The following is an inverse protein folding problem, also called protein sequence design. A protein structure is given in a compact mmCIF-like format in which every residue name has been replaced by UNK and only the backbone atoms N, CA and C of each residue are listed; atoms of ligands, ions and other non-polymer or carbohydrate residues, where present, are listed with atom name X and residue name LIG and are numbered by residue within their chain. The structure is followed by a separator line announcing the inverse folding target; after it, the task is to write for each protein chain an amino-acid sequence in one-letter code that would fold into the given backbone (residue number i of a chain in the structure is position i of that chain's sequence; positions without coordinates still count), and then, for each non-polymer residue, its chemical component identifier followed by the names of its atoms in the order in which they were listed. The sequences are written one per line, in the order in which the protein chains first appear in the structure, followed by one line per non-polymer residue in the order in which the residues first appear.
data_IF_476211434440
#
_entry.id   IF_476211434440
#
_cell.length_a   1.000
_cell.length_b   1.000
_cell.length_c   1.000
_cell.angle_alpha   90.00
_cell.angle_beta   90.00
_cell.angle_gamma   90.00
#
_symmetry.space_group_name_H-M   'P 1'
#
loop_
_entity.id
_entity.type
_entity.pdbx_description
1 polymer ?
#
# COMPACT_ATOMS: atom_id res chain seq x y z
N UNK A 1 8.48 -18.47 -22.50
CA UNK A 1 9.61 -17.95 -22.40
C UNK A 1 10.43 -18.31 -21.36
N UNK A 2 11.53 -18.51 -21.78
CA UNK A 2 12.71 -19.08 -20.40
C UNK A 2 13.73 -18.16 -20.69
N UNK A 3 13.87 -17.33 -19.65
CA UNK A 3 14.97 -16.74 -18.37
C UNK A 3 14.80 -15.21 -19.63
N UNK A 4 13.84 -15.09 -20.18
CA UNK A 4 13.98 -14.00 -21.87
C UNK A 4 14.31 -12.82 -21.06
N UNK A 5 14.77 -12.50 -20.07
CA UNK A 5 15.77 -11.30 -20.25
C UNK A 5 16.82 -11.18 -18.99
N UNK A 6 17.05 -12.12 -18.70
CA UNK A 6 18.17 -12.87 -17.70
C UNK A 6 19.65 -12.03 -18.29
N UNK A 7 19.99 -11.68 -19.26
CA UNK A 7 20.69 -11.22 -20.16
C UNK A 7 20.97 -9.97 -20.51
N UNK A 8 20.06 -9.06 -20.21
CA UNK A 8 19.74 -8.12 -20.34
C UNK A 8 20.29 -6.90 -19.29
N UNK A 9 20.92 -6.01 -19.90
CA UNK A 9 20.91 -4.95 -18.92
C UNK A 9 19.93 -4.65 -18.03
N UNK A 10 20.05 -4.17 -16.72
CA UNK A 10 18.62 -3.51 -15.57
C UNK A 10 17.93 -2.63 -16.91
N UNK A 11 18.43 -1.56 -17.25
CA UNK A 11 17.17 -0.50 -17.79
C UNK A 11 16.73 -1.53 -18.61
N UNK A 12 17.60 -1.68 -20.38
CA UNK A 12 16.52 -2.56 -21.29
C UNK A 12 16.00 -3.49 -20.77
N UNK A 13 15.95 -4.21 -19.94
CA UNK A 13 15.34 -5.70 -19.39
C UNK A 13 13.55 -5.19 -18.29
N UNK A 14 13.93 -3.77 -17.86
CA UNK A 14 12.85 -3.20 -17.52
C UNK A 14 11.78 -2.42 -18.78
N UNK A 15 12.16 -1.88 -19.84
CA UNK A 15 11.40 -1.33 -21.40
C UNK A 15 10.97 -2.70 -21.56
N UNK A 16 11.98 -3.58 -22.20
CA UNK A 16 10.87 -5.16 -22.34
C UNK A 16 9.81 -5.46 -21.75
N UNK A 17 10.18 -5.83 -20.36
CA UNK A 17 8.95 -6.12 -19.56
C UNK A 17 7.77 -5.29 -20.00
N UNK A 18 8.32 -3.90 -20.15
CA UNK A 18 7.04 -2.69 -20.21
C UNK A 18 6.09 -3.18 -21.60
N UNK A 19 7.08 -3.60 -22.35
CA UNK A 19 6.59 -4.22 -23.72
C UNK A 19 6.01 -5.32 -23.61
N UNK A 20 6.45 -6.36 -22.94
CA UNK A 20 5.63 -7.21 -22.70
C UNK A 20 4.20 -7.42 -22.23
N UNK A 21 4.46 -6.61 -21.27
CA UNK A 21 2.81 -6.11 -20.49
C UNK A 21 2.10 -5.83 -21.50
N UNK A 22 2.89 -4.66 -22.50
CA UNK A 22 1.50 -3.62 -23.16
C UNK A 22 1.15 -4.62 -23.90
N UNK A 23 1.95 -5.58 -24.93
CA UNK A 23 1.48 -6.80 -25.91
C UNK A 23 0.31 -7.73 -25.23
N UNK A 24 0.91 -8.32 -24.01
CA UNK A 24 -0.17 -8.96 -23.57
C UNK A 24 -1.22 -8.35 -23.09
N UNK A 25 -1.73 -7.15 -22.80
CA UNK A 25 -2.60 -6.21 -22.72
C UNK A 25 -3.44 -6.18 -24.07
N UNK A 26 -2.78 -5.83 -25.01
CA UNK A 26 -3.45 -6.19 -26.35
C UNK A 26 -3.74 -7.45 -26.87
N UNK A 27 -3.64 -7.87 -26.56
CA UNK A 27 -3.54 -9.27 -27.87
C UNK A 27 -4.27 -10.78 -26.37
N UNK A 28 -4.05 -10.42 -25.22
CA UNK A 28 -4.76 -11.41 -23.74
C UNK A 28 -4.28 -12.88 -23.92
N UNK A 29 -2.98 -12.97 -24.50
CA UNK A 29 -2.63 -14.17 -24.87
C UNK A 29 -1.55 -14.81 -23.26
N UNK A 30 -1.88 -16.40 -23.10
CA UNK A 30 -1.69 -16.53 -21.77
C UNK A 30 -0.03 -16.90 -22.35
N UNK A 31 0.57 -16.44 -21.06
CA UNK A 31 2.16 -15.98 -21.23
C UNK A 31 2.81 -17.19 -20.15
N UNK A 32 3.14 -18.21 -20.51
CA UNK A 32 4.25 -19.32 -18.95
C UNK A 32 5.45 -18.24 -19.18
N UNK A 33 6.34 -17.47 -18.35
CA UNK A 33 7.43 -16.34 -17.70
C UNK A 33 7.84 -17.39 -16.94
N UNK A 34 9.75 -17.72 -17.23
CA UNK A 34 10.24 -18.63 -15.96
C UNK A 34 11.14 -17.48 -16.16
N UNK A 35 11.61 -17.51 -15.12
CA UNK A 35 13.02 -16.65 -13.94
C UNK A 35 13.25 -16.90 -12.81
N UNK A 36 14.34 -17.04 -12.61
CA UNK A 36 15.26 -17.06 -10.69
C UNK A 36 15.28 -15.77 -10.47
N UNK A 37 14.57 -14.58 -10.78
CA UNK A 37 14.33 -13.45 -9.95
C UNK A 37 13.21 -13.16 -9.46
N UNK A 38 12.43 -13.68 -8.52
CA UNK A 38 11.26 -13.08 -8.08
C UNK A 38 10.84 -11.79 -8.08
N UNK A 39 11.67 -10.53 -7.97
CA UNK A 39 11.20 -9.28 -8.66
C UNK A 39 10.45 -8.96 -9.84
N UNK A 40 11.02 -10.38 -10.67
CA UNK A 40 10.42 -10.63 -11.91
C UNK A 40 9.29 -10.81 -12.31
N UNK A 41 9.51 -11.98 -11.60
CA UNK A 41 8.05 -12.77 -11.13
C UNK A 41 6.70 -12.21 -10.46
N UNK A 42 7.17 -11.05 -9.61
CA UNK A 42 6.01 -10.56 -9.36
C UNK A 42 5.30 -9.28 -9.94
N UNK A 43 6.28 -8.55 -10.29
CA UNK A 43 6.14 -7.43 -11.27
C UNK A 43 5.49 -8.02 -12.83
N UNK A 44 5.67 -9.38 -13.45
CA UNK A 44 5.00 -9.78 -14.33
C UNK A 44 3.78 -10.55 -14.65
N UNK A 45 3.86 -11.38 -13.40
CA UNK A 45 2.85 -12.05 -12.85
C UNK A 45 1.27 -12.16 -12.22
N UNK A 46 0.46 -12.58 -12.81
CA UNK A 46 -0.57 -12.76 -11.83
C UNK A 46 -0.54 -13.78 -11.12
N UNK A 47 -0.15 -14.59 -11.31
CA UNK A 47 0.28 -15.70 -10.73
C UNK A 47 1.81 -16.20 -10.58
N UNK A 48 2.27 -16.66 -9.46
CA UNK A 48 3.69 -17.03 -9.55
C UNK A 48 3.57 -18.65 -9.07
N UNK A 49 4.54 -19.62 -9.63
CA UNK A 49 4.61 -20.77 -9.04
C UNK A 49 6.41 -20.47 -8.90
N UNK A 50 6.42 -21.13 -7.40
CA UNK A 50 7.83 -21.25 -6.82
C UNK A 50 8.47 -23.11 -7.14
N UNK A 51 9.11 -23.22 -7.69
CA UNK A 51 9.72 -24.25 -7.79
C UNK A 51 10.85 -25.13 -7.17
N UNK A 52 11.29 -25.93 -6.72
CA UNK A 52 12.67 -26.37 -5.89
C UNK A 52 12.54 -28.04 -6.05
N UNK A 53 13.78 -28.36 -6.18
CA UNK A 53 14.07 -29.67 -6.93
C UNK A 53 13.22 -30.57 -7.52
N UNK A 54 12.26 -29.46 -8.39
CA UNK A 54 11.65 -29.90 -9.62
C UNK A 54 9.85 -30.54 -8.94
N UNK A 55 9.68 -29.47 -7.85
CA UNK A 55 8.74 -29.93 -6.96
C UNK A 55 8.13 -28.57 -7.08
N UNK A 56 6.89 -28.48 -6.74
CA UNK A 56 6.28 -27.32 -6.78
C UNK A 56 6.01 -26.99 -5.33
N UNK A 57 6.56 -25.95 -4.73
CA UNK A 57 6.53 -25.89 -3.27
C UNK A 57 5.49 -25.22 -2.89
N UNK A 58 4.89 -23.74 -4.07
CA UNK A 58 3.71 -23.41 -3.44
C UNK A 58 3.36 -21.91 -4.80
N UNK A 59 2.19 -21.91 -5.45
CA UNK A 59 1.17 -21.62 -6.25
C UNK A 59 0.61 -20.11 -5.83
N UNK A 60 0.83 -19.33 -6.05
CA UNK A 60 -0.35 -18.13 -5.67
C UNK A 60 0.16 -16.94 -6.18
N UNK A 61 -0.99 -15.74 -6.27
CA UNK A 61 -0.27 -14.11 -6.63
C UNK A 61 0.62 -13.59 -5.90
N UNK A 62 0.94 -12.70 -6.52
CA UNK A 62 2.44 -12.43 -5.77
C UNK A 62 1.84 -11.74 -4.37
N UNK A 63 1.03 -11.25 -3.85
CA UNK A 63 0.66 -10.84 -2.77
C UNK A 63 0.72 -12.22 -1.74
N UNK A 64 0.12 -13.05 -2.17
CA UNK A 64 -0.17 -14.45 -1.08
C UNK A 64 0.93 -15.09 -0.97
N UNK A 65 2.16 -14.88 -2.00
CA UNK A 65 3.69 -15.42 -2.06
C UNK A 65 4.08 -14.64 -1.00
N UNK A 66 3.96 -13.26 -0.73
CA UNK A 66 4.78 -12.55 0.35
C UNK A 66 4.52 -12.37 1.39
N UNK A 67 3.30 -12.52 1.51
CA UNK A 67 1.76 -12.27 3.09
C UNK A 67 2.31 -13.67 3.58
N UNK A 68 1.92 -15.08 2.74
CA UNK A 68 1.39 -16.19 3.39
C UNK A 68 2.57 -17.51 2.86
N UNK A 69 3.87 -17.38 3.07
CA UNK A 69 5.08 -18.22 2.79
C UNK A 69 4.23 -19.69 3.23
N UNK A 70 4.45 -20.49 2.35
CA UNK A 70 4.36 -22.06 2.66
C UNK A 70 4.89 -22.81 3.51
N UNK A 71 6.49 -22.42 2.96
CA UNK A 71 7.68 -23.00 3.88
C UNK A 71 8.95 -21.96 4.18
N UNK A 72 9.43 -22.09 4.93
CA UNK A 72 11.00 -21.50 5.07
C UNK A 72 11.74 -20.88 3.74
N UNK A 73 12.08 -21.96 2.89
CA UNK A 73 12.21 -21.18 1.39
C UNK A 73 11.35 -20.29 1.08
N UNK A 74 10.58 -20.35 0.73
CA UNK A 74 9.56 -19.11 0.14
C UNK A 74 10.35 -18.40 1.07
N UNK A 75 9.90 -18.03 2.42
CA UNK A 75 10.22 -17.01 3.31
C UNK A 75 11.85 -16.46 2.85
N UNK A 76 12.44 -17.12 3.00
CA UNK A 76 13.76 -16.68 2.78
C UNK A 76 13.95 -15.91 1.45
N UNK A 77 13.41 -16.50 0.19
CA UNK A 77 13.33 -16.08 -1.10
C UNK A 77 12.50 -14.70 -1.27
N UNK A 78 11.30 -14.62 -0.54
CA UNK A 78 11.03 -12.89 -0.19
C UNK A 78 11.59 -12.13 0.45
N UNK A 79 12.40 -12.35 1.30
CA UNK A 79 13.17 -11.24 1.96
C UNK A 79 13.72 -10.40 1.61
N UNK A 80 14.26 -10.19 -0.05
CA UNK A 80 14.96 -9.50 -0.51
C UNK A 80 14.27 -8.49 -1.77
N UNK A 81 12.75 -8.40 -1.51
CA UNK A 81 11.89 -8.20 -2.22
C UNK A 81 11.26 -7.05 -1.44
N UNK A 82 11.21 -5.49 -2.05
CA UNK A 82 10.03 -4.19 -1.63
C UNK A 82 8.50 -5.04 -1.68
N UNK A 83 7.76 -5.46 -0.27
CA UNK A 83 6.67 -5.98 -0.55
C UNK A 83 5.58 -4.69 -0.44
N UNK A 84 6.26 -3.67 -0.65
CA UNK A 84 5.15 -2.03 -0.68
C UNK A 84 4.93 -2.51 -2.21
N UNK A 85 5.62 -2.85 -3.67
CA UNK A 85 5.06 -2.84 -4.17
C UNK A 85 4.05 -3.84 -4.49
N UNK A 86 3.35 -4.55 -4.02
CA UNK A 86 2.61 -5.80 -4.17
C UNK A 86 1.14 -5.61 -3.27
N UNK A 87 1.29 -4.93 -1.80
CA UNK A 87 0.17 -4.57 -1.24
C UNK A 87 -0.55 -3.61 -1.75
N UNK A 88 -1.74 -3.97 -1.97
CA UNK A 88 -2.62 -3.33 -2.20
C UNK A 88 -3.26 -1.93 -1.22
N UNK A 89 -3.09 -0.30 -1.14
CA UNK A 89 -3.59 0.43 -0.07
C UNK A 89 -5.38 -0.31 0.11
N UNK A 90 -6.39 -0.71 -0.02
CA UNK A 90 -7.24 -0.98 -0.48
C UNK A 90 -7.93 -2.03 1.08
N UNK A 91 -6.72 -2.60 1.07
CA UNK A 91 -6.71 -4.10 2.00
C UNK A 91 -6.30 -3.65 3.13
N UNK A 92 -5.70 -2.57 3.59
CA UNK A 92 -5.05 -1.90 5.02
C UNK A 92 -6.00 -0.52 5.27
N UNK A 93 -6.60 -0.05 3.99
CA UNK A 93 -7.28 1.00 4.70
C UNK A 93 -8.41 1.27 5.53
N UNK A 94 -8.62 2.05 6.10
CA UNK A 94 -9.98 2.28 6.91
C UNK A 94 -11.01 2.82 6.25
N UNK A 95 -12.01 3.26 6.82
CA UNK A 95 -13.44 3.84 6.74
C UNK A 95 -13.10 5.49 7.27
N UNK A 96 -12.77 6.44 6.18
CA UNK A 96 -12.43 8.04 6.78
C UNK A 96 -12.92 8.61 7.85
N UNK A 97 -12.82 9.25 8.87
CA UNK A 97 -13.68 10.02 9.82
C UNK A 97 -13.88 11.15 8.77
N UNK A 98 -15.51 11.60 8.56
CA UNK A 98 -15.91 12.39 8.03
C UNK A 98 -16.38 13.86 9.16
N UNK A 99 -15.78 14.94 9.13
CA UNK A 99 -15.84 15.61 9.97
C UNK A 99 -16.99 16.64 9.48
N UNK A 100 -17.97 17.25 9.86
CA UNK A 100 -18.98 18.58 9.77
C UNK A 100 -18.34 20.20 10.25
N UNK A 101 -18.53 20.89 9.23
CA UNK A 101 -17.99 22.36 9.57
C UNK A 101 -18.99 22.73 10.22
N UNK A 102 -20.01 22.29 10.57
CA UNK A 102 -20.59 23.32 11.63
C UNK A 102 -20.63 22.98 12.97
N UNK A 103 -19.92 21.69 13.15
CA UNK A 103 -19.40 21.23 14.39
C UNK A 103 -18.03 22.33 15.36
N UNK A 104 -18.16 22.60 16.25
CA UNK A 104 -16.71 23.26 16.93
C UNK A 104 -15.40 22.17 17.05
N UNK A 105 -14.68 22.45 16.73
CA UNK A 105 -13.20 22.45 17.09
C UNK A 105 -13.15 20.64 18.46
N UNK A 106 -13.52 21.18 19.18
CA UNK A 106 -13.85 20.47 20.38
C UNK A 106 -14.69 18.76 20.07
N UNK A 107 -15.83 19.34 19.67
CA UNK A 107 -16.58 18.32 18.79
C UNK A 107 -16.00 17.68 17.57
N UNK A 108 -15.40 18.10 17.25
CA UNK A 108 -14.52 17.39 15.66
C UNK A 108 -13.30 16.40 16.39
N UNK A 109 -12.90 17.09 17.62
CA UNK A 109 -11.37 16.58 18.06
C UNK A 109 -12.36 15.14 18.76
N UNK A 110 -13.33 15.04 19.31
CA UNK A 110 -13.89 14.34 20.03
C UNK A 110 -14.32 13.42 18.85
N UNK A 111 -14.75 13.29 17.72
CA UNK A 111 -15.72 12.60 16.88
C UNK A 111 -14.15 12.08 16.00
N UNK A 112 -13.00 11.91 16.29
CA UNK A 112 -12.06 11.38 15.82
C UNK A 112 -11.10 10.90 16.44
N UNK A 113 -11.95 9.99 17.97
CA UNK A 113 -12.10 9.60 18.41
C UNK A 113 -10.51 8.76 18.75
N UNK A 114 -9.89 7.56 18.28
CA UNK A 114 -8.63 7.13 18.04
C UNK A 114 -7.77 7.63 17.11
N UNK A 115 -8.49 7.95 16.25
CA UNK A 115 -7.86 8.28 14.30
C UNK A 115 -6.72 9.52 14.53
N UNK A 116 -5.99 9.69 13.83
CA UNK A 116 -4.44 10.68 14.14
C UNK A 116 -5.82 11.77 13.52
N UNK A 117 -6.48 12.18 12.59
CA UNK A 117 -7.31 12.63 11.57
C UNK A 117 -8.59 12.70 10.89
N UNK A 118 -9.14 13.64 10.64
CA UNK A 118 -10.01 12.99 9.44
C UNK A 118 -10.22 14.22 8.71
N UNK A 119 -11.58 13.90 7.63
CA UNK A 119 -11.55 15.05 6.24
C UNK A 119 -13.14 15.65 6.46
N UNK A 120 -12.95 16.91 5.85
CA UNK A 120 -14.04 17.53 5.67
C UNK A 120 -14.06 17.32 4.16
N UNK A 121 -15.64 17.27 3.42
CA UNK A 121 -15.68 17.09 1.72
C UNK A 121 -16.69 17.91 1.63
N UNK A 122 -16.89 17.99 -0.10
CA UNK A 122 -18.04 18.83 -0.98
C UNK A 122 -18.99 18.33 -0.49
N UNK A 123 -19.86 18.59 -1.19
CA UNK A 123 -21.21 17.87 -1.19
C UNK A 123 -21.21 17.01 -2.55
N UNK A 124 -20.32 16.76 -3.19
CA UNK A 124 -19.83 15.88 -4.14
C UNK A 124 -19.09 14.47 -3.34
N UNK A 125 -18.86 14.40 -1.71
CA UNK A 125 -18.02 14.00 -1.34
C UNK A 125 -16.70 14.28 -1.57
N UNK A 126 -15.95 15.06 -2.10
CA UNK A 126 -14.34 15.10 -2.34
C UNK A 126 -14.22 16.06 -1.54
N UNK A 127 -13.23 15.38 -0.89
CA UNK A 127 -11.86 15.88 0.44
C UNK A 127 -11.17 17.31 0.32
N UNK A 128 -12.10 18.35 0.64
CA UNK A 128 -11.42 19.30 0.53
C UNK A 128 -10.60 20.17 1.71
N UNK A 129 -10.49 19.54 2.88
CA UNK A 129 -10.02 19.89 4.12
C UNK A 129 -9.82 18.93 5.18
N UNK A 130 -8.48 18.68 5.88
CA UNK A 130 -8.42 17.75 6.83
C UNK A 130 -7.88 18.41 8.11
N UNK A 131 -8.35 17.99 9.53
CA UNK A 131 -7.97 18.12 10.53
C UNK A 131 -7.17 16.84 11.10
N UNK A 132 -6.00 17.37 11.69
CA UNK A 132 -4.91 16.43 12.36
C UNK A 132 -4.99 16.77 14.01
N UNK A 133 -5.14 15.80 15.08
CA UNK A 133 -5.10 15.75 16.38
C UNK A 133 -4.44 16.96 17.11
N UNK A 134 -3.52 16.96 16.44
CA UNK A 134 -2.11 17.83 16.67
C UNK A 134 -2.60 19.23 16.18
N UNK A 135 -2.95 19.61 15.02
CA UNK A 135 -3.37 20.71 15.12
C UNK A 135 -4.55 21.33 15.82
N UNK A 136 -5.44 20.55 15.68
CA UNK A 136 -7.07 20.84 16.59
C UNK A 136 -6.57 20.93 17.96
N UNK A 137 -5.38 20.09 19.00
CA UNK A 137 -4.76 20.42 20.06
C UNK A 137 -3.92 22.14 20.03
N UNK A 138 -2.95 22.48 19.41
CA UNK A 138 -2.65 23.41 18.83
C UNK A 138 -3.51 24.58 19.11
N UNK A 139 -4.32 24.74 17.89
CA UNK A 139 -5.23 25.96 18.48
C UNK A 139 -6.40 25.66 19.43
N UNK A 140 -6.96 24.74 19.85
CA UNK A 140 -7.32 25.03 21.17
C UNK A 140 -6.92 25.67 22.56
N UNK A 141 -5.53 25.02 22.59
CA UNK A 141 -4.29 25.85 23.49
C UNK A 141 -4.40 27.21 22.94
N UNK A 142 -4.14 27.75 21.86
CA UNK A 142 -4.22 29.04 21.57
C UNK A 142 -5.46 29.70 21.55
N UNK A 143 -6.59 29.30 21.65
CA UNK A 143 -8.06 29.43 22.33
C UNK A 143 -8.78 29.74 20.88
N UNK A 144 -8.66 29.03 19.97
CA UNK A 144 -9.34 28.99 18.29
C UNK A 144 -10.30 27.45 18.55
N UNK A 145 -11.77 28.09 18.19
CA UNK A 145 -12.48 27.04 18.27
C UNK A 145 -12.97 26.59 17.32
N UNK A 146 -13.43 27.43 16.20
CA UNK A 146 -13.61 27.37 14.96
C UNK A 146 -12.51 26.29 13.55
N UNK A 147 -13.17 25.39 13.57
CA UNK A 147 -12.58 24.55 12.57
C UNK A 147 -12.12 24.70 11.38
N UNK A 148 -12.82 25.89 10.59
CA UNK A 148 -12.27 26.05 9.35
C UNK A 148 -11.18 27.07 9.49
N UNK A 149 -10.65 27.69 10.77
CA UNK A 149 -9.37 28.07 10.65
C UNK A 149 -8.06 26.96 10.78
N UNK A 150 -8.67 26.11 10.92
CA UNK A 150 -7.27 25.26 11.53
C UNK A 150 -7.25 24.02 10.31
N UNK A 151 -8.48 24.08 9.63
CA UNK A 151 -8.01 22.78 8.19
C UNK A 151 -7.39 22.88 7.48
N UNK A 152 -6.26 21.98 6.96
CA UNK A 152 -5.46 21.90 6.44
C UNK A 152 -5.39 21.31 4.89
N UNK A 153 -5.38 22.38 3.46
CA UNK A 153 -5.33 21.89 2.59
C UNK A 153 -4.29 20.74 1.79
N UNK A 154 -3.27 21.08 2.12
CA UNK A 154 -1.98 19.84 2.01
C UNK A 154 -1.82 18.80 2.23
N UNK A 155 -2.96 18.03 2.06
CA UNK A 155 -3.10 16.66 2.01
C UNK A 155 -3.06 15.76 1.22
N UNK A 156 -2.52 14.29 1.23
CA UNK A 156 -1.73 13.91 -0.13
C UNK A 156 -3.41 12.61 -0.04
N UNK A 157 -3.73 12.33 -1.34
CA UNK A 157 -4.48 11.23 -1.88
C UNK A 157 -4.31 10.21 -2.70
N UNK A 158 -5.12 9.11 -2.47
CA UNK A 158 -4.72 7.99 -3.16
C UNK A 158 -5.82 7.41 -3.57
N UNK A 159 -5.41 6.26 -4.20
CA UNK A 159 -6.37 5.07 -4.38
C UNK A 159 -6.95 3.85 -4.13
N UNK A 160 -7.66 3.04 -3.71
CA UNK A 160 -7.19 1.71 -3.17
C UNK A 160 -6.26 0.31 -3.81
N UNK A 161 -6.71 1.05 -5.25
CA UNK A 161 -5.99 -0.03 -6.66
C UNK A 161 -4.19 0.08 -6.50
N UNK A 162 -4.07 1.92 -5.56
CA UNK A 162 -2.43 2.05 -5.23
C UNK A 162 -1.64 0.91 -4.77
N UNK A 163 -0.41 0.84 -4.87
CA UNK A 163 0.66 0.19 -4.25
C UNK A 163 1.31 1.23 -3.16
N UNK A 164 1.34 0.27 -1.91
CA UNK A 164 2.35 0.87 -0.50
C UNK A 164 3.52 1.81 -0.89
N UNK A 165 4.20 1.17 -1.70
CA UNK A 165 5.79 2.43 -2.17
C UNK A 165 5.14 3.55 -3.05
N UNK A 166 4.48 3.89 -3.47
CA UNK A 166 3.58 4.96 -3.95
C UNK A 166 3.32 5.70 -3.33
N UNK A 167 2.88 5.32 -2.10
CA UNK A 167 2.57 5.99 -1.07
C UNK A 167 3.62 6.83 0.34
N UNK A 168 4.96 5.86 0.25
CA UNK A 168 6.07 6.13 1.19
C UNK A 168 5.98 7.63 1.44
N UNK A 169 6.31 8.15 0.20
CA UNK A 169 6.44 9.95 0.10
C UNK A 169 5.29 10.52 0.83
N UNK A 170 4.33 10.12 0.79
CA UNK A 170 2.96 10.96 1.61
C UNK A 170 3.19 10.34 3.09
N UNK A 171 3.13 9.01 3.36
CA UNK A 171 3.09 8.12 4.76
C UNK A 171 4.66 9.59 5.74
N UNK A 172 5.44 9.04 5.09
CA UNK A 172 6.87 10.51 5.51
C UNK A 172 6.09 11.52 6.10
N UNK A 173 5.12 12.57 5.78
CA UNK A 173 4.57 13.79 6.12
C UNK A 173 3.76 13.14 7.62
N UNK A 174 3.82 11.88 8.12
CA UNK A 174 3.20 11.90 9.07
C UNK A 174 1.59 11.94 9.54
N UNK A 175 0.86 12.39 8.45
CA UNK A 175 -0.43 13.02 8.62
C UNK A 175 -1.26 11.85 7.95
N UNK A 176 -2.43 11.63 8.14
CA UNK A 176 -3.39 10.63 7.20
C UNK A 176 -3.45 10.92 5.70
N UNK A 177 -3.72 9.64 5.04
CA UNK A 177 -3.50 10.18 3.19
C UNK A 177 -5.29 9.53 3.17
N UNK A 178 -5.50 10.56 2.39
CA UNK A 178 -7.10 10.39 1.81
C UNK A 178 -7.24 9.13 0.92
N UNK A 179 -7.94 8.44 0.67
CA UNK A 179 -8.10 7.30 -0.40
C UNK A 179 -9.65 7.53 -0.88
N UNK A 180 -9.64 8.18 -2.19
CA UNK A 180 -10.70 7.99 -2.83
C UNK A 180 -10.68 7.33 -4.09
N UNK A 181 -12.29 7.02 -4.35
CA UNK A 181 -12.14 6.44 -5.57
C UNK A 181 -12.17 7.47 -7.12
N UNK A 182 -12.54 6.72 -8.38
CA UNK A 182 -12.13 7.18 -9.57
C UNK A 182 -13.40 8.71 -9.64
N UNK A 183 -13.79 9.07 -9.16
CA UNK A 183 -14.79 10.01 -9.19
C UNK A 183 -14.00 11.50 -7.91
N UNK A 184 -13.06 10.96 -7.51
CA UNK A 184 -12.30 11.58 -6.31
C UNK A 184 -13.42 11.63 -5.12
N UNK A 185 -14.37 10.80 -4.88
CA UNK A 185 -15.56 10.79 -3.25
C UNK A 185 -14.14 9.92 -2.78
N UNK A 186 -14.43 10.58 -1.21
CA UNK A 186 -13.74 9.97 -0.27
C UNK A 186 -13.89 8.61 0.02
N UNK A 187 -13.13 7.43 0.08
CA UNK A 187 -13.83 6.12 0.27
C UNK A 187 -13.37 5.68 1.46
N UNK A 188 -12.22 6.08 1.96
CA UNK A 188 -11.08 5.62 3.33
C UNK A 188 -10.24 6.60 3.24
N UNK A 189 -9.34 5.97 4.38
CA UNK A 189 -8.17 6.53 4.75
C UNK A 189 -7.06 5.78 5.13
N UNK A 190 -6.07 6.11 5.11
CA UNK A 190 -4.67 5.06 4.99
C UNK A 190 -3.34 6.03 6.28
N UNK A 191 -3.61 5.04 7.60
CA UNK A 191 -2.45 6.43 8.21
C UNK A 191 -0.97 5.58 7.99
N UNK A 192 -0.21 6.66 7.73
CA UNK A 192 1.42 5.72 8.00
C UNK A 192 1.59 4.78 8.81
N UNK A 193 1.17 4.36 10.04
CA UNK A 193 1.31 3.53 10.88
C UNK A 193 0.86 2.30 10.46
N UNK A 194 -0.22 2.56 9.43
CA UNK A 194 -0.75 1.09 8.95
C UNK A 194 -0.10 0.73 7.92
N UNK A 195 0.61 1.08 7.26
CA UNK A 195 1.94 0.43 6.31
C UNK A 195 3.12 0.36 7.09
N UNK A 196 3.12 0.92 7.84
CA UNK A 196 4.18 0.42 8.62
C UNK A 196 4.58 -0.91 9.78
N UNK A 197 3.32 -0.71 10.43
CA UNK A 197 2.76 -2.25 10.89
C UNK A 197 2.45 -3.42 9.91
N UNK A 198 2.13 -3.19 8.74
CA UNK A 198 2.15 -4.38 7.90
C UNK A 198 3.56 -4.68 7.36
N UNK A 199 4.41 -3.94 6.97
CA UNK A 199 5.43 -4.04 6.38
C UNK A 199 6.70 -5.06 7.69
N UNK A 200 5.93 -4.73 8.83
CA UNK A 200 6.82 -4.97 10.11
C UNK A 200 6.46 -7.12 10.21
N UNK A 201 4.89 -6.91 10.40
CA UNK A 201 3.86 -8.12 10.07
C UNK A 201 4.67 -9.12 8.91
N UNK A 202 5.25 -8.88 7.88
CA UNK A 202 5.44 -9.53 6.86
C UNK A 202 6.94 -9.94 7.48
N UNK A 203 7.66 -9.03 7.59
CA UNK A 203 9.33 -9.30 8.25
C UNK A 203 9.25 -10.06 9.18
N UNK A 204 8.28 -10.48 10.22
CA UNK A 204 8.32 -10.86 11.82
C UNK A 204 8.13 -12.47 11.02
N UNK A 205 7.34 -12.50 9.95
CA UNK A 205 6.46 -13.96 9.23
C UNK A 205 7.47 -14.69 8.71
N UNK A 206 8.30 -13.81 8.40
CA UNK A 206 9.44 -14.24 7.51
C UNK A 206 11.09 -14.93 8.83
N UNK A 207 10.86 -13.93 9.60
CA UNK A 207 11.80 -14.20 11.01
C UNK A 207 11.12 -15.71 11.85
N UNK A 208 10.13 -15.67 11.79
CA UNK A 208 9.68 -16.96 12.54
C UNK A 208 10.12 -18.28 11.94
N UNK A 209 10.36 -18.40 10.71
CA UNK A 209 10.36 -19.54 9.25
C UNK A 209 11.88 -19.52 9.87
N UNK A 210 13.14 -18.58 10.05
CA UNK A 210 14.27 -18.63 10.53
C UNK A 210 14.74 -19.38 11.75
N UNK A 211 13.81 -19.72 12.72
CA UNK A 211 13.89 -20.15 14.23
C UNK A 211 13.08 -21.24 13.73
N UNK A 212 12.42 -21.87 12.52
CA UNK A 212 11.98 -23.17 13.12
C UNK A 212 13.20 -24.10 12.05
N UNK A 213 13.79 -23.50 11.33
CA UNK A 213 14.88 -24.29 10.16
C UNK A 213 16.21 -24.43 11.54
N UNK A 214 16.43 -23.73 12.08
CA UNK A 214 17.70 -23.65 13.32
C UNK A 214 17.22 -24.68 14.05
N UNK A 215 16.55 -25.06 14.54
CA UNK A 215 15.99 -26.16 15.77
C UNK A 215 15.83 -27.75 15.36
#
# INVERSE_FOLDING_TARGET
MDEAFSALDPLIRRQMQDELMAIQSKLHKTILFITHDLNEALRLGNRVCILRDGKVIQIGTPEEILTEPADGYVAEFVQDVDQGRVIDVGKIMHPAVLLDTSLTLAECLDTLGKRRGGFVCDTDGRPTGMLTKTDAATALASGTTELASVLRTDFDSTTAAARFNDNYAAAGRGIPIAVVDDAGCLVGELEPQEIMEEMGRVEQLVDGFEREVFL
#
